data_IF_225346047532
#
_entry.id   IF_225346047532
#
_cell.length_a   1.000
_cell.length_b   1.000
_cell.length_c   1.000
_cell.angle_alpha   90.00
_cell.angle_beta   90.00
_cell.angle_gamma   90.00
#
_symmetry.space_group_name_H-M   'P 1'
#
loop_
_entity.id
_entity.type
_entity.pdbx_description
1 polymer ?
#
# COMPACT_ATOMS: atom_id res chain seq x y z
N UNK A 1 21.45 -16.33 -4.04
CA UNK A 1 20.16 -15.52 -3.39
C UNK A 1 19.42 -14.82 -4.13
N UNK A 2 18.10 -14.55 -4.02
CA UNK A 2 17.49 -14.21 -4.77
C UNK A 2 16.70 -13.19 -3.95
N UNK A 3 16.55 -11.83 -4.76
CA UNK A 3 15.98 -10.66 -3.96
C UNK A 3 14.38 -10.23 -4.73
N UNK A 4 13.77 -10.32 -3.54
CA UNK A 4 12.29 -10.26 -4.82
C UNK A 4 11.87 -8.48 -4.11
N UNK A 5 11.34 -8.37 -4.76
CA UNK A 5 10.93 -6.89 -4.27
C UNK A 5 9.37 -6.57 -4.97
N UNK A 6 8.27 -6.52 -3.84
CA UNK A 6 6.79 -6.09 -4.28
C UNK A 6 6.52 -4.91 -4.05
N UNK A 7 6.62 -4.38 -5.43
CA UNK A 7 6.55 -2.65 -6.16
C UNK A 7 5.27 -2.72 -6.23
N UNK A 8 4.16 -3.02 -5.67
CA UNK A 8 2.68 -2.96 -6.09
C UNK A 8 2.38 -1.22 -6.15
N UNK A 9 3.41 -0.39 -4.89
CA UNK A 9 2.48 0.63 -5.22
C UNK A 9 3.92 1.72 -5.44
N UNK A 10 4.69 1.51 -6.35
CA UNK A 10 5.75 1.95 -7.08
C UNK A 10 5.44 3.41 -7.82
N UNK A 11 4.08 3.48 -8.45
CA UNK A 11 4.08 4.51 -9.39
C UNK A 11 3.08 5.75 -7.90
N UNK A 12 3.43 5.55 -6.64
CA UNK A 12 2.53 6.18 -5.54
C UNK A 12 3.96 6.65 -4.93
N UNK A 13 5.07 6.75 -4.86
CA UNK A 13 6.22 6.70 -4.25
C UNK A 13 6.67 8.55 -4.19
N UNK A 14 7.09 9.13 -3.38
CA UNK A 14 7.37 10.73 -3.34
C UNK A 14 7.94 10.86 -3.66
N UNK A 15 9.15 10.01 -3.93
CA UNK A 15 10.56 10.89 -4.80
C UNK A 15 10.31 10.92 -6.58
N UNK A 16 10.63 11.79 -7.36
CA UNK A 16 11.00 11.54 -8.66
C UNK A 16 12.04 10.49 -8.88
N UNK A 17 11.27 10.48 -10.40
CA UNK A 17 12.27 9.22 -11.01
C UNK A 17 12.24 7.96 -10.55
N UNK A 18 12.91 6.63 -10.51
CA UNK A 18 12.80 5.52 -10.08
C UNK A 18 12.57 5.74 -8.69
N UNK A 19 12.39 3.98 -7.96
CA UNK A 19 12.22 4.84 -6.20
C UNK A 19 13.48 3.62 -5.67
N UNK A 20 14.37 3.32 -6.96
CA UNK A 20 15.33 2.49 -6.29
C UNK A 20 16.34 2.39 -7.30
N UNK A 21 18.25 2.29 -7.65
CA UNK A 21 19.08 2.15 -9.01
C UNK A 21 18.70 0.26 -8.87
N UNK A 22 18.32 -0.28 -8.12
CA UNK A 22 18.68 -1.82 -8.48
C UNK A 22 18.60 -2.21 -9.63
N UNK A 23 17.90 -1.79 -11.01
CA UNK A 23 17.99 -2.44 -12.14
C UNK A 23 18.99 -2.00 -12.82
N UNK A 24 20.06 -1.32 -12.81
CA UNK A 24 21.03 -0.35 -12.92
C UNK A 24 22.62 -1.06 -12.54
N UNK A 25 22.26 -2.11 -11.90
CA UNK A 25 23.03 -3.00 -11.49
C UNK A 25 23.84 -3.93 -12.39
N UNK A 26 24.98 -4.16 -12.21
CA UNK A 26 25.53 -5.20 -13.28
C UNK A 26 24.66 -6.61 -12.88
N UNK A 27 24.65 -7.25 -14.06
CA UNK A 27 24.09 -8.27 -13.74
C UNK A 27 22.46 -8.71 -12.78
N UNK A 28 22.22 -7.28 -12.83
CA UNK A 28 20.56 -6.94 -11.81
C UNK A 28 19.86 -8.62 -12.04
N UNK A 29 19.25 -8.93 -12.90
CA UNK A 29 18.16 -9.59 -13.37
C UNK A 29 18.41 -11.19 -12.93
N UNK A 30 19.91 -11.18 -12.52
CA UNK A 30 20.05 -12.70 -12.36
C UNK A 30 19.74 -13.04 -10.57
N UNK A 31 19.43 -12.05 -9.58
CA UNK A 31 19.00 -11.83 -8.25
C UNK A 31 17.91 -11.55 -8.02
N UNK A 32 17.58 -10.13 -9.11
CA UNK A 32 16.56 -9.56 -9.09
C UNK A 32 14.97 -9.71 -9.33
N UNK A 33 14.09 -10.12 -9.10
CA UNK A 33 12.60 -10.38 -9.18
C UNK A 33 11.78 -8.95 -8.73
N UNK A 34 11.44 -8.33 -9.42
CA UNK A 34 10.44 -6.95 -9.14
C UNK A 34 9.33 -7.70 -9.39
N UNK A 35 8.41 -7.25 -8.85
CA UNK A 35 6.60 -7.60 -8.76
C UNK A 35 6.19 -6.17 -8.87
N UNK A 36 4.87 -6.33 -9.94
CA UNK A 36 4.81 -5.04 -10.21
C UNK A 36 2.70 -5.45 -10.96
N UNK A 37 2.01 -4.38 -10.46
CA UNK A 37 0.69 -4.46 -9.97
C UNK A 37 0.34 -3.45 -10.86
N UNK A 38 -1.08 -3.77 -12.18
CA UNK A 38 -2.00 -2.96 -12.76
C UNK A 38 -2.92 -2.51 -11.40
N UNK A 39 -3.59 -3.35 -10.67
CA UNK A 39 -4.45 -2.95 -9.55
C UNK A 39 -4.55 -1.65 -9.10
N UNK A 40 -3.30 -1.05 -8.77
CA UNK A 40 -2.66 0.01 -8.01
C UNK A 40 -2.97 1.30 -9.22
N UNK A 41 -2.27 1.29 -10.24
CA UNK A 41 -1.60 2.40 -11.47
C UNK A 41 -2.80 2.11 -11.99
N UNK A 42 -3.98 1.52 -12.47
CA UNK A 42 -5.29 2.01 -13.55
C UNK A 42 -6.15 1.36 -12.68
N UNK A 43 -6.17 1.24 -11.73
CA UNK A 43 -7.82 0.75 -10.80
C UNK A 43 -8.16 -0.31 -11.14
N UNK A 44 -7.07 -1.64 -11.42
CA UNK A 44 -7.45 -2.87 -12.16
C UNK A 44 -7.82 -3.49 -11.48
N UNK A 45 -8.03 -3.53 -10.07
CA UNK A 45 -8.32 -4.30 -8.33
C UNK A 45 -8.90 -5.64 -8.93
N UNK A 46 -10.27 -5.76 -9.39
CA UNK A 46 -10.77 -6.63 -9.65
C UNK A 46 -10.14 -7.70 -10.85
N UNK A 47 -9.09 -7.15 -11.73
CA UNK A 47 -8.92 -7.60 -13.17
C UNK A 47 -7.97 -8.99 -13.20
N UNK A 48 -7.53 -8.80 -11.64
CA UNK A 48 -5.95 -9.53 -11.51
C UNK A 48 -4.76 -9.57 -12.11
N UNK A 49 -4.49 -8.86 -12.78
CA UNK A 49 -3.37 -8.78 -13.34
C UNK A 49 -2.04 -7.95 -12.79
N UNK A 50 -1.24 -8.50 -13.02
CA UNK A 50 -0.13 -8.01 -12.40
C UNK A 50 1.41 -8.91 -13.09
N UNK A 51 2.39 -8.18 -13.73
CA UNK A 51 3.88 -8.35 -14.21
C UNK A 51 4.97 -8.30 -12.75
N UNK A 52 5.77 -9.11 -13.73
CA UNK A 52 7.33 -9.42 -13.22
C UNK A 52 8.45 -9.16 -14.52
N UNK A 53 9.52 -9.01 -13.24
CA UNK A 53 10.73 -8.76 -14.37
C UNK A 53 11.80 -9.24 -13.59
N UNK A 54 12.72 -10.47 -14.46
CA UNK A 54 13.67 -11.10 -13.79
C UNK A 54 14.52 -12.30 -14.82
N UNK A 55 15.57 -12.47 -14.58
CA UNK A 55 16.19 -13.14 -15.94
C UNK A 55 15.69 -14.29 -16.43
N UNK A 56 16.09 -14.37 -17.62
CA UNK A 56 15.38 -15.38 -18.99
C UNK A 56 15.33 -17.01 -18.43
N UNK A 57 16.23 -17.58 -17.56
CA UNK A 57 16.28 -18.60 -17.21
C UNK A 57 15.75 -18.76 -15.96
N UNK A 58 15.05 -17.82 -15.24
CA UNK A 58 13.83 -18.05 -13.91
C UNK A 58 12.73 -17.82 -14.69
N UNK A 59 12.61 -16.97 -15.99
CA UNK A 59 11.07 -16.82 -16.08
C UNK A 59 10.74 -17.65 -17.14
N UNK A 60 11.78 -18.94 -17.36
CA UNK A 60 11.68 -20.34 -17.61
C UNK A 60 10.61 -21.25 -16.40
N UNK A 61 11.20 -21.07 -15.53
CA UNK A 61 10.93 -21.93 -14.47
C UNK A 61 9.72 -21.58 -13.54
N UNK A 62 9.28 -19.99 -14.18
CA UNK A 62 8.02 -19.62 -13.35
C UNK A 62 6.89 -19.96 -14.72
N UNK A 63 7.42 -19.68 -15.64
CA UNK A 63 6.08 -20.50 -16.75
C UNK A 63 5.82 -22.17 -16.61
N UNK A 64 6.92 -22.65 -16.16
CA UNK A 64 6.60 -24.53 -16.05
C UNK A 64 5.27 -24.31 -14.99
N UNK A 65 4.99 -23.43 -13.96
CA UNK A 65 4.37 -23.45 -12.57
C UNK A 65 2.93 -22.49 -12.98
N UNK A 66 3.33 -21.71 -13.99
CA UNK A 66 1.99 -20.86 -14.19
C UNK A 66 1.34 -21.81 -14.95
N UNK A 67 1.41 -22.29 -16.00
CA UNK A 67 1.53 -23.80 -16.69
C UNK A 67 0.63 -24.84 -15.89
N UNK A 68 1.03 -25.05 -14.97
CA UNK A 68 -0.06 -25.97 -13.71
C UNK A 68 -1.18 -24.97 -13.37
N UNK A 69 -1.39 -23.85 -13.27
CA UNK A 69 -1.60 -23.19 -12.32
C UNK A 69 -3.03 -22.59 -12.96
N UNK A 70 -2.13 -21.35 -13.91
CA UNK A 70 -3.45 -20.49 -14.42
C UNK A 70 -3.19 -20.32 -15.82
N UNK A 71 -2.48 -20.59 -16.48
CA UNK A 71 -1.89 -20.98 -18.29
C UNK A 71 -1.45 -19.71 -18.45
N UNK A 72 -2.54 -18.69 -18.33
CA UNK A 72 -2.27 -17.16 -19.11
C UNK A 72 -3.09 -16.39 -18.37
N UNK A 73 -2.80 -14.99 -17.81
CA UNK A 73 -3.89 -14.20 -16.92
C UNK A 73 -4.90 -13.39 -17.97
N UNK A 74 -6.03 -13.27 -17.01
CA UNK A 74 -7.41 -12.64 -18.01
C UNK A 74 -6.74 -11.85 -19.18
N UNK A 75 -7.51 -12.24 -20.34
CA UNK A 75 -7.30 -11.56 -21.63
C UNK A 75 -7.49 -10.01 -21.34
N UNK A 76 -9.00 -9.41 -20.73
CA UNK A 76 -9.36 -8.36 -20.52
C UNK A 76 -8.56 -7.43 -19.50
N UNK A 77 -7.84 -8.00 -18.76
CA UNK A 77 -7.26 -7.11 -17.80
C UNK A 77 -5.51 -6.83 -18.76
N UNK A 78 -4.93 -7.85 -19.27
CA UNK A 78 -4.15 -7.61 -19.84
C UNK A 78 -4.39 -6.62 -21.37
N UNK A 79 -5.39 -6.65 -21.80
CA UNK A 79 -5.35 -5.57 -22.81
C UNK A 79 -5.58 -3.81 -22.28
N UNK A 80 -6.52 -4.38 -20.77
CA UNK A 80 -6.75 -2.49 -20.22
C UNK A 80 -5.14 -2.39 -19.72
N UNK A 81 -4.43 -3.39 -19.12
CA UNK A 81 -2.99 -2.80 -18.40
C UNK A 81 -2.34 -2.51 -19.67
N UNK A 82 -2.51 -3.20 -20.91
CA UNK A 82 -1.82 -2.59 -22.02
C UNK A 82 -2.19 -0.93 -22.44
N UNK A 83 -3.09 -0.75 -22.29
CA UNK A 83 -4.02 0.66 -22.94
C UNK A 83 -2.98 1.47 -21.85
N UNK A 84 -3.39 1.12 -20.42
CA UNK A 84 -2.84 2.30 -19.32
C UNK A 84 -1.46 2.48 -19.69
N UNK A 85 -0.79 1.47 -19.83
CA UNK A 85 0.71 1.72 -20.51
C UNK A 85 0.96 2.64 -21.43
N UNK A 86 0.07 2.76 -22.68
CA UNK A 86 0.23 3.41 -23.34
C UNK A 86 -0.30 4.61 -23.48
N UNK A 87 -1.16 4.93 -22.98
CA UNK A 87 -2.30 5.96 -22.59
C UNK A 87 -2.44 6.95 -21.45
N UNK A 88 -2.04 6.37 -20.33
CA UNK A 88 -2.44 6.84 -18.84
C UNK A 88 -1.21 6.87 -18.43
N UNK A 89 -0.53 7.87 -18.76
CA UNK A 89 1.10 8.23 -17.91
C UNK A 89 0.94 9.36 -17.46
N UNK A 90 0.16 10.30 -17.90
CA UNK A 90 -0.35 11.62 -17.33
C UNK A 90 -0.89 11.73 -16.44
N UNK A 91 -2.30 10.63 -16.41
CA UNK A 91 -3.31 10.40 -15.58
C UNK A 91 -2.72 9.89 -14.42
N UNK A 92 -1.83 8.95 -14.20
CA UNK A 92 -1.17 8.29 -13.35
C UNK A 92 -0.16 8.90 -12.16
N UNK A 93 0.86 10.14 -13.19
CA UNK A 93 0.40 11.18 -12.70
C UNK A 93 0.34 12.25 -11.85
N UNK A 94 -0.81 12.21 -12.38
CA UNK A 94 -1.97 13.51 -11.60
C UNK A 94 -2.99 12.77 -10.03
N UNK A 95 -2.57 11.41 -10.40
CA UNK A 95 -3.23 10.32 -8.96
C UNK A 95 -1.95 10.08 -8.12
N UNK A 96 -0.63 9.98 -9.11
CA UNK A 96 0.44 10.06 -7.49
C UNK A 96 0.35 11.00 -7.33
N UNK A 97 0.24 12.71 -7.68
CA UNK A 97 0.23 13.84 -7.01
C UNK A 97 -0.94 14.13 -5.92
N UNK A 98 -2.09 13.65 -6.41
CA UNK A 98 -3.38 13.51 -5.34
C UNK A 98 -2.77 12.62 -4.18
N UNK A 99 -1.99 11.53 -3.97
CA UNK A 99 -2.10 10.76 -3.17
C UNK A 99 -0.34 11.02 -2.03
N UNK A 100 0.14 12.05 -2.96
CA UNK A 100 1.29 12.65 -2.08
C UNK A 100 0.17 13.79 -1.51
N UNK A 101 -0.33 14.32 -1.84
CA UNK A 101 -1.33 15.37 -1.10
C UNK A 101 -2.48 15.08 -0.09
N UNK A 102 -2.99 13.82 -0.07
CA UNK A 102 -3.38 12.87 1.02
C UNK A 102 -1.96 12.51 1.97
N UNK A 103 -1.54 12.24 1.70
CA UNK A 103 -0.37 11.74 2.29
C UNK A 103 -0.01 13.06 3.26
N UNK A 104 0.14 14.02 2.61
CA UNK A 104 0.40 15.56 3.20
C UNK A 104 -0.32 15.95 4.85
N UNK A 105 -1.35 15.89 4.05
CA UNK A 105 -2.88 15.71 5.06
C UNK A 105 -2.43 15.43 6.23
N UNK A 106 -2.91 13.95 6.20
CA UNK A 106 -2.60 12.96 7.12
C UNK A 106 -0.94 13.46 8.22
N UNK A 107 0.00 13.40 7.32
CA UNK A 107 0.86 14.12 8.49
C UNK A 107 0.88 15.21 8.60
N UNK A 108 0.31 16.56 8.24
CA UNK A 108 0.32 17.94 8.92
C UNK A 108 -1.28 17.72 9.77
N UNK A 109 -2.37 17.05 9.73
CA UNK A 109 -3.15 16.93 10.81
C UNK A 109 -2.79 16.14 12.36
N UNK A 110 -1.39 15.13 11.99
CA UNK A 110 -1.35 14.56 12.81
C UNK A 110 -0.89 15.01 14.48
N UNK A 111 -0.20 16.36 14.35
CA UNK A 111 -0.18 16.74 15.88
C UNK A 111 -1.67 16.68 16.81
N UNK A 112 -2.62 16.85 16.79
CA UNK A 112 -3.53 16.74 17.05
C UNK A 112 -3.96 15.64 18.34
N UNK A 113 -3.31 14.32 17.36
CA UNK A 113 -3.42 13.16 18.06
C UNK A 113 -2.25 13.00 18.84
N UNK A 114 -0.72 13.33 18.44
CA UNK A 114 -0.12 13.13 19.19
C UNK A 114 -0.10 13.60 19.88
N UNK A 115 -0.59 14.87 20.50
CA UNK A 115 -1.05 15.45 21.70
C UNK A 115 -1.67 14.34 22.73
N UNK A 116 -2.74 13.68 22.27
CA UNK A 116 -2.93 12.76 22.59
C UNK A 116 -2.19 11.45 22.48
N UNK A 117 -0.88 11.51 22.54
CA UNK A 117 -0.57 10.20 23.02
C UNK A 117 -0.16 9.06 21.87
N UNK A 118 -0.57 9.46 20.35
CA UNK A 118 -0.50 8.71 19.41
C UNK A 118 0.82 9.08 18.46
N UNK A 119 1.44 7.98 18.17
CA UNK A 119 2.20 7.93 17.11
C UNK A 119 2.36 7.73 15.83
N UNK A 120 2.57 8.54 14.71
CA UNK A 120 2.69 8.55 13.29
C UNK A 120 4.17 7.36 12.54
N UNK A 121 3.84 6.08 12.82
CA UNK A 121 5.56 5.57 11.77
C UNK A 121 5.45 5.50 10.80
N UNK A 122 4.45 5.70 9.51
CA UNK A 122 4.52 5.59 8.41
C UNK A 122 3.30 6.37 8.34
N UNK A 123 3.81 7.04 6.68
CA UNK A 123 2.38 8.05 6.09
C UNK A 123 2.69 7.60 4.32
N UNK A 124 2.73 6.94 3.73
CA UNK A 124 2.92 6.77 2.24
C UNK A 124 1.81 5.86 1.60
N UNK A 125 2.34 5.88 0.48
CA UNK A 125 1.28 5.13 -0.77
C UNK A 125 -0.70 5.82 -0.13
N UNK A 126 -1.16 4.58 0.22
CA UNK A 126 -2.25 4.59 0.47
C UNK A 126 -2.66 4.73 1.83
N UNK A 127 -1.74 4.20 3.13
CA UNK A 127 -1.86 4.10 4.38
C UNK A 127 -1.31 4.80 5.56
N UNK A 128 -1.71 5.22 6.21
CA UNK A 128 -1.38 5.67 7.68
C UNK A 128 -0.72 4.06 8.40
N UNK A 129 0.26 3.65 9.21
CA UNK A 129 0.60 3.40 10.33
C UNK A 129 0.53 4.28 11.44
N UNK A 130 -0.25 4.01 12.55
CA UNK A 130 -0.11 5.00 13.73
C UNK A 130 0.09 4.15 15.05
N UNK A 131 0.49 4.13 15.70
CA UNK A 131 0.68 3.57 17.09
C UNK A 131 -0.52 4.61 17.91
N UNK A 132 -1.64 3.44 18.70
CA UNK A 132 -2.13 4.35 19.64
C UNK A 132 -1.93 4.52 21.23
N UNK A 133 -2.43 4.84 22.14
CA UNK A 133 -1.70 5.19 23.25
C UNK A 133 -2.25 4.22 24.69
N UNK A 134 -3.41 3.49 24.05
CA UNK A 134 -4.31 2.77 24.87
C UNK A 134 -4.00 1.41 25.11
N UNK A 135 -4.26 1.15 26.75
CA UNK A 135 -4.07 -0.26 27.12
C UNK A 135 -5.13 -1.00 26.76
N UNK A 136 -5.58 -1.63 25.40
CA UNK A 136 -6.38 -2.39 24.99
C UNK A 136 -5.15 -2.61 23.44
N UNK A 137 -5.90 -4.21 22.82
CA UNK A 137 -5.41 -4.73 21.86
C UNK A 137 -5.93 -4.10 20.61
N UNK A 138 -5.45 -3.43 19.26
CA UNK A 138 -5.88 -3.01 18.23
C UNK A 138 -6.77 -4.04 17.72
N UNK A 139 -6.57 -5.33 17.87
CA UNK A 139 -7.58 -6.66 17.47
C UNK A 139 -9.22 -6.35 17.72
N UNK A 140 -8.96 -5.71 19.53
CA UNK A 140 -10.45 -5.07 20.35
C UNK A 140 -10.90 -4.06 20.07
N UNK A 141 -9.63 -2.78 19.39
CA UNK A 141 -9.39 -1.26 19.43
C UNK A 141 -10.49 -1.46 18.07
N UNK A 142 -9.97 -2.12 16.97
CA UNK A 142 -10.42 -1.43 15.26
C UNK A 142 -12.32 -2.20 15.10
N UNK A 143 -12.79 -3.31 15.70
CA UNK A 143 -14.16 -3.34 16.00
C UNK A 143 -14.85 -2.00 16.49
N UNK A 144 -14.68 -1.77 17.75
CA UNK A 144 -14.95 -0.63 18.59
C UNK A 144 -14.78 0.81 17.67
N UNK A 145 -13.89 0.92 16.98
CA UNK A 145 -13.61 2.07 15.81
C UNK A 145 -14.49 2.28 15.09
N UNK A 146 -15.28 1.03 14.21
CA UNK A 146 -16.48 1.25 13.90
C UNK A 146 -18.05 1.14 14.54
N UNK A 147 -17.97 0.83 15.54
CA UNK A 147 -19.45 1.11 15.71
C UNK A 147 -19.55 2.20 16.93
N UNK A 148 -18.33 2.84 17.66
CA UNK A 148 -18.46 4.25 18.66
C UNK A 148 -17.90 5.14 17.43
N UNK A 149 -17.16 4.89 16.18
CA UNK A 149 -16.35 6.03 15.59
C UNK A 149 -16.86 6.27 13.86
N UNK A 150 -17.57 5.00 13.57
CA UNK A 150 -17.55 4.95 12.15
C UNK A 150 -16.24 5.46 11.46
N UNK A 151 -14.81 4.26 12.00
CA UNK A 151 -13.76 4.44 11.30
C UNK A 151 -13.46 2.66 11.35
N UNK A 152 -13.41 2.33 10.45
CA UNK A 152 -12.82 1.11 9.50
C UNK A 152 -11.46 1.30 9.51
N UNK A 153 -10.65 0.50 10.07
CA UNK A 153 -8.87 0.13 9.92
C UNK A 153 -8.84 -1.03 10.26
N UNK A 154 -7.40 -1.39 9.76
CA UNK A 154 -7.01 -2.65 10.35
C UNK A 154 -6.21 -3.03 11.57
N UNK A 155 -6.12 -3.97 12.48
CA UNK A 155 -5.31 -3.90 13.70
C UNK A 155 -3.69 -4.29 12.82
N UNK A 156 -3.23 -3.33 14.22
CA UNK A 156 -1.59 -4.09 13.78
C UNK A 156 -1.29 -5.69 13.59
N UNK A 157 -1.73 -6.26 14.39
CA UNK A 157 -1.87 -7.77 14.64
C UNK A 157 -1.95 -8.41 13.20
N UNK A 158 -2.41 -8.30 12.55
CA UNK A 158 -2.35 -8.90 10.48
C UNK A 158 -1.33 -8.67 10.43
N UNK A 159 -0.41 -7.56 10.74
CA UNK A 159 1.02 -7.50 10.02
C UNK A 159 2.30 -8.10 10.78
N UNK A 160 2.12 -8.48 11.83
CA UNK A 160 3.04 -8.71 12.84
C UNK A 160 3.18 -10.18 13.37
N UNK A 161 4.61 -10.82 13.14
CA UNK A 161 4.23 -12.09 13.88
C UNK A 161 3.54 -12.13 15.29
N UNK A 162 2.67 -13.55 15.58
CA UNK A 162 2.20 -13.58 16.39
C UNK A 162 2.86 -13.37 18.28
N UNK A 163 3.37 -13.75 18.09
CA UNK A 163 4.88 -13.20 19.01
C UNK A 163 5.36 -11.69 19.29
N UNK A 164 5.69 -11.00 18.11
CA UNK A 164 5.53 -9.82 18.35
C UNK A 164 4.68 -8.70 19.11
N UNK A 165 4.67 -8.39 20.39
CA UNK A 165 4.30 -7.25 21.05
C UNK A 165 3.45 -6.56 19.91
N UNK A 166 4.25 -5.85 19.56
CA UNK A 166 4.12 -4.30 18.76
C UNK A 166 3.04 -4.17 18.13
N UNK A 167 2.48 -5.34 17.38
CA UNK A 167 1.19 -5.72 16.77
C UNK A 167 0.03 -4.76 17.64
N UNK A 168 0.01 -5.52 18.81
CA UNK A 168 -0.93 -4.81 19.70
C UNK A 168 -1.69 -3.34 19.76
N UNK A 169 -0.63 -2.71 19.74
CA UNK A 169 -0.60 -1.13 19.64
C UNK A 169 -0.64 -0.13 18.45
N UNK A 170 -0.68 -1.02 17.10
CA UNK A 170 -0.56 -0.31 15.79
C UNK A 170 -1.99 -0.37 15.19
N UNK A 171 -2.40 0.10 14.55
CA UNK A 171 -3.54 0.49 13.31
C UNK A 171 -2.96 0.81 12.07
N UNK A 172 -3.08 0.29 10.74
CA UNK A 172 -3.62 0.74 9.87
C UNK A 172 -4.61 1.24 8.99
N UNK A 173 -4.45 2.56 8.49
CA UNK A 173 -5.71 2.96 8.16
C UNK A 173 -5.16 3.28 6.87
N UNK A 174 -6.32 3.07 5.62
CA UNK A 174 -6.40 3.59 4.43
C UNK A 174 -7.06 4.57 4.15
N UNK A 175 -6.53 5.51 3.46
CA UNK A 175 -6.95 6.79 3.33
C UNK A 175 -7.04 7.31 1.47
N UNK A 176 -6.63 6.18 1.08
CA UNK A 176 -6.65 6.30 -0.95
C UNK A 176 -8.14 6.54 -1.42
N UNK A 177 -9.34 6.86 -0.38
CA UNK A 177 -10.81 7.21 -1.13
C UNK A 177 -11.12 8.08 -0.30
N UNK A 178 -9.87 9.05 1.13
CA UNK A 178 -10.58 10.19 1.41
C UNK A 178 -9.70 11.35 1.12
N UNK A 179 -10.94 12.46 0.91
CA UNK A 179 -10.19 13.61 0.55
C UNK A 179 -10.22 14.51 1.82
N UNK A 180 -9.50 15.73 1.72
CA UNK A 180 -8.83 16.42 2.89
C UNK A 180 -10.05 16.94 3.51
N UNK A 181 -11.00 17.13 3.83
CA UNK A 181 -12.57 16.78 4.62
C UNK A 181 -12.34 15.79 5.08
N UNK A 182 -12.64 14.58 4.58
CA UNK A 182 -12.54 13.14 4.93
C UNK A 182 -11.65 13.16 6.13
N UNK A 183 -10.33 13.42 5.87
CA UNK A 183 -9.01 13.18 6.74
C UNK A 183 -9.40 13.90 7.84
N UNK A 184 -9.86 15.30 7.48
CA UNK A 184 -9.83 16.13 8.70
C UNK A 184 -11.20 15.11 9.87
N UNK A 185 -12.09 15.17 9.25
CA UNK A 185 -13.49 14.49 9.92
C UNK A 185 -12.83 12.74 10.42
N UNK A 186 -12.13 12.19 9.87
CA UNK A 186 -11.00 11.07 10.64
C UNK A 186 -10.58 11.74 12.06
N UNK A 187 -9.67 13.00 11.69
CA UNK A 187 -9.03 13.19 13.01
C UNK A 187 -10.02 13.68 13.86
N UNK A 188 -10.70 14.69 13.33
CA UNK A 188 -11.93 14.85 14.64
C UNK A 188 -13.02 13.74 15.81
N UNK A 189 -13.11 12.55 14.84
CA UNK A 189 -13.22 10.94 15.10
C UNK A 189 -12.79 10.25 16.01
N UNK A 190 -11.16 10.47 15.38
CA UNK A 190 -10.15 9.87 16.48
C UNK A 190 -9.90 10.63 17.69
N UNK A 191 -9.60 12.15 17.55
CA UNK A 191 -9.35 13.25 19.20
C UNK A 191 -10.86 12.72 20.33
N UNK A 192 -11.74 12.54 19.40
CA UNK A 192 -12.96 12.32 19.91
C UNK A 192 -13.22 11.28 20.75
N UNK A 193 -12.49 9.79 20.47
CA UNK A 193 -12.15 8.28 21.15
C UNK A 193 -12.08 9.07 22.73
N UNK A 194 -13.21 7.89 23.61
CA UNK A 194 -13.32 7.94 25.21
C UNK A 194 -12.93 6.48 25.26
N UNK A 195 -12.09 6.31 25.44
CA UNK A 195 -11.10 4.65 25.41
C UNK A 195 -10.86 4.60 27.12
#
# INVERSE_FOLDING_TARGET
IALIVDETYRDYHSQDGAPHALFSQPNALDTFIHLYSFSKAFRLTGHRVGALITSKARLGEIEKFLDTIAICPGQIGQAAALWGLENLSDWLAEERNEIIRRCGAIKAGFPVLAAKGWELKSAGAYFAYMKHPFDISSADLAPRLVSDSGILCLPGTMFCPTDDPSGAQHLRIAFANLDANGIATLYQRLVALNI
#
